data_IF_526956683255
#
_entry.id   IF_526956683255
#
_cell.length_a   1.000
_cell.length_b   1.000
_cell.length_c   1.000
_cell.angle_alpha   90.00
_cell.angle_beta   90.00
_cell.angle_gamma   90.00
#
_symmetry.space_group_name_H-M   'P 1'
#
loop_
_entity.id
_entity.type
_entity.pdbx_description
1 polymer ?
2 polymer ?
3 non-polymer ?
4 non-polymer ?
5 non-polymer ?
6 non-polymer ?
7 non-polymer ?
8 water ?
#
# COMPACT_ATOMS: atom_id res chain seq x y z
N UNK A 6 10.77 -1.32 -7.82
CA UNK A 6 11.53 -2.56 -7.79
C UNK A 6 12.27 -2.74 -6.46
N UNK A 7 13.57 -2.47 -6.48
CA UNK A 7 14.41 -2.64 -5.30
C UNK A 7 14.55 -1.32 -4.53
N UNK A 8 15.32 -1.35 -3.45
CA UNK A 8 15.50 -0.16 -2.62
C UNK A 8 16.82 0.55 -2.92
N UNK A 9 17.34 1.28 -1.94
CA UNK A 9 18.53 2.06 -2.12
C UNK A 9 19.78 1.25 -1.84
N UNK A 10 20.91 1.70 -2.36
CA UNK A 10 22.20 1.06 -2.11
C UNK A 10 22.72 1.40 -0.71
N UNK A 11 23.80 0.74 -0.30
CA UNK A 11 24.39 0.96 1.01
C UNK A 11 25.06 2.33 1.09
N UNK A 26 17.38 -23.57 13.94
CA UNK A 26 16.16 -24.37 13.93
C UNK A 26 16.42 -25.78 14.41
N UNK A 27 15.50 -26.34 15.18
CA UNK A 27 15.63 -27.70 15.68
C UNK A 27 14.39 -28.54 15.36
N UNK A 28 14.57 -29.57 14.55
CA UNK A 28 13.48 -30.45 14.16
C UNK A 28 13.19 -31.50 15.24
N UNK A 29 12.00 -31.41 15.83
CA UNK A 29 11.60 -32.35 16.89
C UNK A 29 10.33 -33.10 16.51
N UNK A 35 4.26 -35.26 14.38
CA UNK A 35 4.38 -34.17 13.41
C UNK A 35 5.80 -33.60 13.38
N UNK A 36 6.11 -32.89 12.30
CA UNK A 36 7.42 -32.24 12.17
C UNK A 36 7.42 -30.89 12.87
N UNK A 37 7.91 -30.87 14.11
CA UNK A 37 7.90 -29.67 14.93
C UNK A 37 9.20 -28.87 14.83
N UNK A 38 9.09 -27.62 14.41
CA UNK A 38 10.25 -26.73 14.34
C UNK A 38 10.29 -25.83 15.56
N UNK A 39 11.46 -25.78 16.19
CA UNK A 39 11.66 -24.97 17.39
C UNK A 39 12.79 -23.98 17.19
N UNK A 40 12.49 -22.69 17.36
CA UNK A 40 13.50 -21.65 17.22
C UNK A 40 13.52 -20.75 18.45
N UNK A 41 14.61 -20.02 18.64
CA UNK A 41 14.63 -18.98 19.66
C UNK A 41 14.41 -17.64 18.98
N UNK A 42 13.15 -17.21 18.91
CA UNK A 42 12.81 -15.97 18.21
C UNK A 42 12.58 -14.81 19.15
N UNK A 43 12.96 -13.61 18.70
CA UNK A 43 12.76 -12.38 19.44
C UNK A 43 11.38 -11.80 19.14
N UNK A 44 10.62 -11.44 20.19
CA UNK A 44 9.29 -10.83 20.02
C UNK A 44 9.36 -9.47 19.31
N UNK A 45 8.25 -9.06 18.70
CA UNK A 45 8.22 -7.83 17.93
C UNK A 45 8.23 -6.56 18.78
N UNK A 46 7.36 -6.52 19.79
CA UNK A 46 7.29 -5.36 20.67
C UNK A 46 8.19 -5.53 21.88
N UNK A 47 8.37 -4.45 22.64
CA UNK A 47 9.20 -4.48 23.83
C UNK A 47 10.67 -4.68 23.52
N UNK A 48 11.49 -4.77 24.57
CA UNK A 48 12.93 -4.98 24.42
C UNK A 48 13.28 -6.42 24.02
N UNK A 49 14.49 -6.62 23.50
CA UNK A 49 14.92 -7.94 23.04
C UNK A 49 14.91 -8.96 24.17
N UNK A 50 13.84 -9.75 24.22
CA UNK A 50 13.73 -10.84 25.17
C UNK A 50 13.28 -12.08 24.43
N UNK A 51 14.22 -12.75 23.74
CA UNK A 51 13.89 -13.91 22.91
C UNK A 51 13.36 -15.07 23.74
N UNK A 52 12.52 -15.89 23.12
CA UNK A 52 11.97 -17.06 23.79
C UNK A 52 11.85 -18.19 22.78
N UNK A 53 11.81 -19.43 23.27
CA UNK A 53 11.62 -20.56 22.39
C UNK A 53 10.22 -20.52 21.80
N UNK A 54 10.16 -20.63 20.47
CA UNK A 54 8.90 -20.72 19.76
C UNK A 54 8.87 -22.01 18.95
N UNK A 55 7.82 -22.80 19.14
CA UNK A 55 7.66 -24.04 18.39
C UNK A 55 6.46 -23.94 17.46
N UNK A 56 6.60 -24.49 16.26
CA UNK A 56 5.51 -24.46 15.30
C UNK A 56 5.58 -25.64 14.35
N UNK A 57 4.47 -25.90 13.68
CA UNK A 57 4.35 -27.05 12.82
C UNK A 57 3.43 -26.74 11.64
N UNK A 58 3.18 -27.75 10.81
CA UNK A 58 2.30 -27.62 9.66
C UNK A 58 2.75 -26.49 8.73
N UNK A 59 4.05 -26.44 8.47
CA UNK A 59 4.59 -25.39 7.62
C UNK A 59 4.35 -25.70 6.14
N UNK A 60 3.84 -24.72 5.42
CA UNK A 60 3.67 -24.82 3.98
C UNK A 60 3.71 -23.44 3.33
N UNK A 61 4.16 -23.40 2.08
CA UNK A 61 4.24 -22.15 1.33
C UNK A 61 2.85 -21.64 0.97
N UNK A 62 2.60 -20.36 1.21
CA UNK A 62 1.28 -19.80 0.93
C UNK A 62 1.32 -18.62 -0.05
N UNK A 63 2.40 -17.85 -0.02
CA UNK A 63 2.51 -16.71 -0.89
C UNK A 63 3.94 -16.26 -1.12
N UNK A 64 4.16 -15.49 -2.18
CA UNK A 64 5.48 -14.97 -2.48
C UNK A 64 5.40 -13.63 -3.21
N UNK A 65 6.39 -12.79 -3.00
CA UNK A 65 6.47 -11.51 -3.70
C UNK A 65 7.66 -11.52 -4.65
N UNK A 66 8.40 -10.43 -4.67
CA UNK A 66 9.60 -10.35 -5.49
C UNK A 66 10.85 -10.56 -4.63
N UNK A 67 10.66 -10.57 -3.32
CA UNK A 67 11.78 -10.67 -2.39
C UNK A 67 11.63 -11.84 -1.41
N UNK A 68 10.50 -11.87 -0.71
CA UNK A 68 10.31 -12.83 0.36
C UNK A 68 9.43 -14.02 0.03
N UNK A 69 9.72 -15.14 0.68
CA UNK A 69 8.89 -16.33 0.60
C UNK A 69 8.09 -16.47 1.90
N UNK A 70 6.77 -16.55 1.79
CA UNK A 70 5.91 -16.60 2.96
C UNK A 70 5.39 -18.01 3.25
N UNK A 71 5.63 -18.47 4.47
CA UNK A 71 5.11 -19.77 4.94
C UNK A 71 3.93 -19.59 5.86
N UNK A 72 3.04 -20.57 5.88
CA UNK A 72 2.06 -20.66 6.96
C UNK A 72 2.54 -21.66 7.99
N UNK A 73 2.24 -21.42 9.26
CA UNK A 73 2.53 -22.40 10.30
C UNK A 73 1.50 -22.34 11.42
N UNK A 74 1.49 -23.40 12.23
CA UNK A 74 0.66 -23.44 13.43
C UNK A 74 1.56 -23.42 14.64
N UNK A 75 1.38 -22.42 15.50
CA UNK A 75 2.08 -22.37 16.77
C UNK A 75 1.63 -23.53 17.65
N UNK A 76 2.59 -24.28 18.17
CA UNK A 76 2.30 -25.51 18.89
C UNK A 76 1.50 -25.26 20.17
N UNK A 77 1.74 -24.14 20.81
CA UNK A 77 1.04 -23.81 22.06
C UNK A 77 -0.40 -23.40 21.82
N UNK A 78 -0.59 -22.20 21.26
CA UNK A 78 -1.92 -21.64 21.10
C UNK A 78 -2.73 -22.30 19.99
N UNK A 79 -2.04 -22.92 19.03
CA UNK A 79 -2.69 -23.51 17.89
C UNK A 79 -3.02 -22.48 16.83
N UNK A 80 -2.59 -21.24 17.06
CA UNK A 80 -2.91 -20.13 16.16
C UNK A 80 -2.09 -20.18 14.88
N UNK A 81 -2.76 -19.93 13.75
CA UNK A 81 -2.07 -19.85 12.48
C UNK A 81 -1.22 -18.59 12.41
N UNK A 82 -0.04 -18.73 11.83
CA UNK A 82 0.85 -17.62 11.62
C UNK A 82 1.39 -17.65 10.20
N UNK A 83 1.95 -16.52 9.77
CA UNK A 83 2.66 -16.45 8.51
C UNK A 83 4.11 -16.10 8.78
N UNK A 84 5.03 -16.86 8.20
CA UNK A 84 6.45 -16.61 8.40
C UNK A 84 7.09 -16.13 7.11
N UNK A 85 7.42 -14.83 7.05
CA UNK A 85 8.07 -14.28 5.88
C UNK A 85 9.58 -14.46 5.99
N UNK A 86 10.15 -15.19 5.04
CA UNK A 86 11.58 -15.49 5.04
C UNK A 86 12.28 -14.70 3.94
N UNK A 87 13.00 -13.65 4.33
CA UNK A 87 13.69 -12.79 3.37
C UNK A 87 15.21 -12.89 3.50
N UNK A 88 15.89 -12.98 2.37
CA UNK A 88 17.35 -13.04 2.36
C UNK A 88 17.94 -11.69 2.75
N UNK A 89 18.77 -11.67 3.79
CA UNK A 89 19.34 -10.42 4.31
C UNK A 89 20.61 -10.03 3.56
N UNK A 90 20.43 -9.31 2.46
CA UNK A 90 21.56 -8.83 1.65
C UNK A 90 22.10 -7.52 2.21
N UNK A 91 23.43 -7.43 2.31
CA UNK A 91 24.07 -6.24 2.87
C UNK A 91 24.45 -5.25 1.78
N UNK A 92 23.97 -5.48 0.56
CA UNK A 92 24.22 -4.58 -0.56
C UNK A 92 23.12 -3.53 -0.67
N UNK A 93 22.04 -3.75 0.08
CA UNK A 93 20.92 -2.81 0.11
C UNK A 93 20.54 -2.45 1.54
N UNK A 94 19.60 -1.51 1.68
CA UNK A 94 19.17 -1.07 3.00
C UNK A 94 17.87 -1.76 3.42
N UNK A 95 17.97 -2.66 4.39
CA UNK A 95 16.82 -3.44 4.84
C UNK A 95 16.20 -2.90 6.13
N UNK A 96 15.28 -1.95 5.97
CA UNK A 96 14.63 -1.32 7.11
C UNK A 96 13.35 -2.05 7.50
N UNK A 97 13.08 -3.17 6.83
CA UNK A 97 11.82 -3.88 7.01
C UNK A 97 11.59 -4.31 8.46
N UNK A 98 12.60 -4.95 9.05
CA UNK A 98 12.51 -5.35 10.46
C UNK A 98 12.49 -4.13 11.37
N UNK A 99 13.41 -3.21 11.13
CA UNK A 99 13.51 -1.99 11.91
C UNK A 99 12.19 -1.22 11.96
N UNK A 100 11.50 -1.16 10.83
CA UNK A 100 10.27 -0.38 10.75
C UNK A 100 9.09 -1.08 11.40
N UNK A 101 8.86 -2.35 11.04
CA UNK A 101 7.75 -3.12 11.59
C UNK A 101 7.71 -3.15 13.11
N UNK A 102 8.88 -3.25 13.73
CA UNK A 102 8.97 -3.37 15.19
C UNK A 102 8.46 -2.13 15.91
N UNK A 103 8.43 -1.01 15.21
CA UNK A 103 7.99 0.26 15.80
C UNK A 103 6.52 0.52 15.52
N UNK A 104 5.85 -0.43 14.86
CA UNK A 104 4.47 -0.24 14.43
C UNK A 104 3.49 -1.08 15.23
N UNK A 105 2.46 -0.44 15.75
CA UNK A 105 1.40 -1.13 16.48
C UNK A 105 0.06 -0.50 16.12
N UNK A 106 -0.58 -1.04 15.08
CA UNK A 106 -1.86 -0.52 14.63
C UNK A 106 -2.79 -1.64 14.18
N UNK A 107 -4.09 -1.45 14.38
CA UNK A 107 -5.07 -2.50 14.10
C UNK A 107 -5.25 -2.73 12.60
N UNK A 108 -4.73 -1.82 11.78
CA UNK A 108 -4.82 -2.00 10.33
C UNK A 108 -3.45 -2.25 9.72
N UNK A 109 -2.53 -2.71 10.57
CA UNK A 109 -1.21 -3.15 10.12
C UNK A 109 -0.95 -4.54 10.68
N UNK A 110 -0.51 -5.47 9.82
CA UNK A 110 -0.28 -6.84 10.25
C UNK A 110 0.77 -6.88 11.36
N UNK A 111 0.43 -7.60 12.44
CA UNK A 111 1.27 -7.65 13.63
C UNK A 111 2.49 -8.55 13.43
N UNK A 112 3.63 -8.08 13.92
CA UNK A 112 4.85 -8.88 13.94
C UNK A 112 4.98 -9.57 15.29
N UNK A 113 4.65 -10.85 15.33
CA UNK A 113 4.69 -11.62 16.58
C UNK A 113 6.13 -11.83 17.05
N UNK A 114 6.93 -12.46 16.21
CA UNK A 114 8.33 -12.73 16.51
C UNK A 114 9.18 -12.57 15.27
N UNK A 115 10.49 -12.47 15.47
CA UNK A 115 11.44 -12.55 14.35
C UNK A 115 12.68 -13.33 14.78
N UNK A 116 13.27 -14.05 13.84
CA UNK A 116 14.51 -14.77 14.10
C UNK A 116 15.33 -14.90 12.82
N UNK A 117 16.55 -15.43 12.97
CA UNK A 117 17.44 -15.61 11.82
C UNK A 117 17.79 -17.07 11.62
N UNK A 118 18.01 -17.44 10.35
CA UNK A 118 18.35 -18.81 9.99
C UNK A 118 19.19 -18.86 8.72
N UNK A 119 19.96 -19.93 8.56
CA UNK A 119 20.80 -20.10 7.38
C UNK A 119 20.03 -20.71 6.22
N UNK A 122 23.36 -20.62 -1.05
CA UNK A 122 23.70 -21.94 -0.52
C UNK A 122 24.23 -21.82 0.91
N UNK A 123 25.50 -21.46 1.04
CA UNK A 123 26.12 -21.29 2.35
C UNK A 123 26.48 -19.83 2.59
N UNK A 124 26.84 -19.51 3.83
CA UNK A 124 27.21 -18.16 4.24
C UNK A 124 26.11 -17.15 3.92
N UNK A 125 24.86 -17.56 4.09
CA UNK A 125 23.71 -16.70 3.81
C UNK A 125 22.80 -16.57 5.03
N UNK A 126 22.37 -15.34 5.30
CA UNK A 126 21.52 -15.07 6.45
C UNK A 126 20.10 -14.71 6.01
N UNK A 127 19.14 -15.49 6.50
CA UNK A 127 17.72 -15.23 6.22
C UNK A 127 17.02 -14.65 7.43
N UNK A 128 16.32 -13.54 7.21
CA UNK A 128 15.47 -12.96 8.24
C UNK A 128 14.10 -13.62 8.18
N UNK A 129 13.58 -14.02 9.34
CA UNK A 129 12.26 -14.63 9.40
C UNK A 129 11.30 -13.76 10.20
N UNK A 130 10.24 -13.29 9.54
CA UNK A 130 9.24 -12.47 10.21
C UNK A 130 8.00 -13.31 10.48
N UNK A 131 7.72 -13.55 11.76
CA UNK A 131 6.55 -14.32 12.15
C UNK A 131 5.38 -13.37 12.35
N UNK A 132 4.42 -13.45 11.45
CA UNK A 132 3.30 -12.50 11.42
C UNK A 132 1.98 -13.19 11.73
N UNK A 133 0.96 -12.40 12.02
CA UNK A 133 -0.39 -12.93 12.09
C UNK A 133 -0.78 -13.41 10.70
N UNK A 134 -1.42 -14.57 10.63
CA UNK A 134 -1.91 -15.06 9.36
C UNK A 134 -3.20 -14.35 9.01
N UNK A 135 -3.24 -13.80 7.81
CA UNK A 135 -4.46 -13.18 7.28
C UNK A 135 -4.79 -13.90 5.98
N UNK A 136 -6.01 -14.43 5.85
CA UNK A 136 -6.33 -15.35 4.76
C UNK A 136 -6.34 -14.76 3.34
N UNK A 137 -6.91 -13.57 3.14
CA UNK A 137 -7.04 -13.01 1.80
C UNK A 137 -6.31 -11.67 1.60
N UNK A 138 -6.26 -11.23 0.35
CA UNK A 138 -5.75 -9.90 0.00
C UNK A 138 -6.78 -9.14 -0.83
N UNK A 139 -6.71 -7.81 -0.82
CA UNK A 139 -7.59 -7.00 -1.66
C UNK A 139 -7.47 -7.42 -3.12
N UNK A 140 -6.27 -7.76 -3.55
CA UNK A 140 -6.05 -8.23 -4.92
C UNK A 140 -6.88 -9.46 -5.24
N UNK A 141 -6.69 -10.53 -4.45
CA UNK A 141 -7.41 -11.78 -4.67
C UNK A 141 -8.92 -11.59 -4.67
N UNK A 142 -9.41 -10.76 -3.76
CA UNK A 142 -10.85 -10.49 -3.68
C UNK A 142 -11.33 -9.75 -4.93
N UNK A 143 -10.60 -8.72 -5.34
CA UNK A 143 -10.96 -7.96 -6.54
C UNK A 143 -10.92 -8.84 -7.77
N UNK A 144 -9.94 -9.75 -7.82
CA UNK A 144 -9.84 -10.69 -8.93
C UNK A 144 -11.07 -11.56 -9.04
N UNK A 145 -11.67 -11.91 -7.90
CA UNK A 145 -12.89 -12.70 -7.89
C UNK A 145 -14.00 -11.97 -8.64
N UNK A 146 -14.19 -10.70 -8.30
CA UNK A 146 -15.27 -9.92 -8.89
C UNK A 146 -15.03 -9.64 -10.37
N UNK A 147 -13.77 -9.52 -10.76
CA UNK A 147 -13.41 -9.30 -12.16
C UNK A 147 -13.71 -10.55 -12.98
N UNK A 148 -13.47 -11.71 -12.40
CA UNK A 148 -13.76 -12.97 -13.08
C UNK A 148 -15.26 -13.16 -13.20
N UNK A 149 -15.99 -12.79 -12.16
CA UNK A 149 -17.44 -12.96 -12.12
C UNK A 149 -18.18 -11.83 -12.83
N UNK A 150 -17.42 -10.89 -13.38
CA UNK A 150 -17.98 -9.72 -14.07
C UNK A 150 -18.95 -8.97 -13.15
N UNK A 151 -18.54 -8.84 -11.89
CA UNK A 151 -19.30 -8.08 -10.90
C UNK A 151 -18.40 -6.99 -10.34
N UNK A 152 -19.00 -6.01 -9.67
CA UNK A 152 -18.21 -5.00 -8.99
C UNK A 152 -18.33 -5.19 -7.48
N UNK A 153 -17.22 -4.99 -6.79
CA UNK A 153 -17.20 -5.06 -5.34
C UNK A 153 -18.16 -4.03 -4.77
N UNK A 154 -19.11 -4.48 -3.93
CA UNK A 154 -20.09 -3.57 -3.31
C UNK A 154 -19.43 -2.38 -2.63
N UNK A 155 -20.02 -1.20 -2.81
CA UNK A 155 -19.42 0.05 -2.36
C UNK A 155 -19.12 0.04 -0.86
N UNK A 156 -19.94 -0.67 -0.10
CA UNK A 156 -19.74 -0.80 1.34
C UNK A 156 -18.36 -1.38 1.66
N UNK A 157 -17.93 -2.38 0.89
CA UNK A 157 -16.63 -2.97 1.06
C UNK A 157 -15.55 -2.02 0.56
N UNK A 158 -15.84 -1.33 -0.54
CA UNK A 158 -14.94 -0.30 -1.06
C UNK A 158 -14.71 0.77 0.02
N UNK A 159 -15.80 1.28 0.60
CA UNK A 159 -15.71 2.20 1.72
C UNK A 159 -14.87 1.61 2.85
N UNK A 160 -15.26 0.41 3.29
CA UNK A 160 -14.58 -0.25 4.41
C UNK A 160 -13.08 -0.42 4.19
N UNK A 161 -12.71 -1.05 3.08
CA UNK A 161 -11.32 -1.34 2.78
C UNK A 161 -10.50 -0.06 2.67
N UNK A 162 -10.99 0.91 1.90
CA UNK A 162 -10.26 2.14 1.69
C UNK A 162 -10.09 2.93 2.98
N UNK A 163 -11.13 2.97 3.81
CA UNK A 163 -11.07 3.69 5.08
C UNK A 163 -9.99 3.13 5.98
N UNK A 164 -9.90 1.81 6.07
CA UNK A 164 -8.90 1.18 6.92
C UNK A 164 -7.49 1.36 6.36
N UNK A 165 -7.40 1.39 5.03
CA UNK A 165 -6.14 1.69 4.36
C UNK A 165 -5.62 3.09 4.71
N UNK A 166 -6.50 4.09 4.68
CA UNK A 166 -6.07 5.44 4.98
C UNK A 166 -5.70 5.61 6.45
N UNK A 167 -6.33 4.83 7.33
CA UNK A 167 -5.97 4.86 8.74
C UNK A 167 -4.57 4.33 8.94
N UNK A 168 -4.22 3.25 8.24
CA UNK A 168 -2.89 2.69 8.34
C UNK A 168 -1.85 3.69 7.82
N UNK A 169 -2.18 4.38 6.74
CA UNK A 169 -1.28 5.37 6.17
C UNK A 169 -1.10 6.56 7.10
N UNK A 170 -2.19 6.96 7.74
CA UNK A 170 -2.14 8.06 8.71
C UNK A 170 -1.21 7.73 9.86
N UNK A 171 -1.21 6.46 10.26
CA UNK A 171 -0.40 6.01 11.38
C UNK A 171 1.10 6.02 11.05
N UNK A 172 1.46 5.38 9.95
CA UNK A 172 2.87 5.30 9.57
C UNK A 172 3.44 6.65 9.12
N UNK A 173 2.58 7.52 8.60
CA UNK A 173 3.04 8.83 8.17
C UNK A 173 3.34 9.72 9.37
N UNK A 174 2.60 9.50 10.46
CA UNK A 174 2.84 10.24 11.70
C UNK A 174 4.25 9.96 12.26
N UNK A 175 4.83 8.84 11.85
CA UNK A 175 6.20 8.52 12.22
C UNK A 175 7.19 8.96 11.15
N UNK A 176 6.66 9.49 10.05
CA UNK A 176 7.49 9.92 8.93
C UNK A 176 7.82 8.77 8.00
N UNK A 177 7.21 7.62 8.25
CA UNK A 177 7.46 6.43 7.45
C UNK A 177 6.57 6.40 6.22
N UNK A 178 7.18 6.10 5.08
CA UNK A 178 6.47 6.00 3.82
C UNK A 178 6.56 4.56 3.31
N UNK A 179 5.42 3.97 3.00
CA UNK A 179 5.36 2.57 2.60
C UNK A 179 6.04 2.32 1.25
N UNK A 180 5.75 3.20 0.29
CA UNK A 180 6.36 3.20 -1.03
C UNK A 180 6.07 1.93 -1.85
N UNK A 181 5.04 1.19 -1.50
CA UNK A 181 4.67 0.01 -2.28
C UNK A 181 3.21 -0.38 -2.04
N UNK A 182 2.37 0.64 -1.87
CA UNK A 182 0.95 0.43 -1.71
C UNK A 182 0.34 -0.16 -2.98
N UNK A 183 -0.13 -1.39 -2.87
CA UNK A 183 -0.82 -2.08 -3.96
C UNK A 183 -1.73 -3.15 -3.35
N UNK A 184 -2.74 -3.62 -4.10
CA UNK A 184 -3.71 -4.60 -3.61
C UNK A 184 -3.11 -5.92 -3.10
N UNK A 185 -1.93 -6.30 -3.58
CA UNK A 185 -1.27 -7.53 -3.14
C UNK A 185 -0.70 -7.35 -1.74
N UNK A 186 -0.60 -6.10 -1.31
CA UNK A 186 -0.01 -5.77 -0.02
C UNK A 186 -1.07 -5.35 0.98
N UNK A 187 -2.32 -5.59 0.62
CA UNK A 187 -3.44 -5.24 1.48
C UNK A 187 -4.19 -6.51 1.91
N UNK A 188 -3.78 -7.07 3.05
CA UNK A 188 -4.34 -8.31 3.55
C UNK A 188 -5.78 -8.11 4.02
N UNK A 189 -6.63 -9.09 3.74
CA UNK A 189 -8.02 -9.02 4.17
C UNK A 189 -8.42 -10.21 5.01
N UNK A 190 -9.25 -9.95 6.02
CA UNK A 190 -9.98 -10.99 6.71
C UNK A 190 -11.45 -10.84 6.35
N UNK A 191 -11.90 -11.60 5.35
CA UNK A 191 -13.25 -11.47 4.80
C UNK A 191 -14.37 -11.69 5.80
N UNK A 192 -14.13 -12.52 6.82
CA UNK A 192 -15.14 -12.75 7.85
C UNK A 192 -15.39 -11.50 8.67
N UNK A 193 -14.32 -10.89 9.16
CA UNK A 193 -14.43 -9.69 10.00
C UNK A 193 -14.35 -8.41 9.17
N UNK A 194 -14.04 -8.56 7.89
CA UNK A 194 -13.91 -7.43 6.96
C UNK A 194 -12.84 -6.44 7.39
N UNK A 195 -11.77 -6.95 7.98
CA UNK A 195 -10.67 -6.13 8.45
C UNK A 195 -9.54 -6.10 7.43
N UNK A 196 -9.01 -4.91 7.17
CA UNK A 196 -7.86 -4.75 6.30
C UNK A 196 -6.61 -4.53 7.14
N UNK A 197 -5.52 -5.20 6.74
CA UNK A 197 -4.23 -4.99 7.39
C UNK A 197 -3.16 -4.76 6.33
N UNK A 198 -2.45 -3.64 6.46
CA UNK A 198 -1.33 -3.33 5.58
C UNK A 198 -0.15 -4.25 5.89
N UNK A 199 0.56 -4.69 4.86
CA UNK A 199 1.77 -5.50 5.05
C UNK A 199 2.88 -5.11 4.07
N UNK A 200 3.95 -5.89 4.08
CA UNK A 200 5.09 -5.70 3.18
C UNK A 200 5.75 -4.34 3.37
N UNK A 201 6.71 -4.26 4.29
CA UNK A 201 7.44 -3.03 4.54
C UNK A 201 8.86 -3.15 4.01
N UNK A 202 9.04 -4.04 3.04
CA UNK A 202 10.34 -4.27 2.45
C UNK A 202 10.85 -3.09 1.63
N UNK A 203 9.96 -2.16 1.32
CA UNK A 203 10.33 -0.98 0.54
C UNK A 203 10.13 0.29 1.36
N UNK A 204 9.52 0.15 2.53
CA UNK A 204 9.22 1.29 3.38
C UNK A 204 10.49 2.03 3.79
N UNK A 205 10.33 3.30 4.14
CA UNK A 205 11.44 4.15 4.56
C UNK A 205 10.93 5.40 5.26
N UNK A 206 11.68 5.88 6.23
CA UNK A 206 11.36 7.16 6.85
C UNK A 206 11.98 8.29 6.04
N UNK A 207 11.13 8.99 5.28
CA UNK A 207 11.59 10.05 4.39
C UNK A 207 12.04 11.29 5.16
N UNK A 208 13.30 11.67 4.98
CA UNK A 208 13.84 12.84 5.65
C UNK A 208 13.94 14.01 4.70
N UNK A 209 13.26 15.10 5.04
CA UNK A 209 13.29 16.31 4.23
C UNK A 209 14.72 16.85 4.13
N UNK A 210 15.36 16.58 3.00
CA UNK A 210 16.74 16.99 2.80
C UNK A 210 17.60 15.88 2.25
N UNK A 211 17.22 14.64 2.53
CA UNK A 211 17.94 13.48 2.01
C UNK A 211 17.19 12.86 0.84
N UNK A 212 17.89 12.68 -0.28
CA UNK A 212 17.30 12.13 -1.51
C UNK A 212 16.95 10.65 -1.39
N UNK A 213 16.09 10.17 -2.29
CA UNK A 213 15.64 8.78 -2.24
C UNK A 213 15.73 8.13 -3.62
N UNK A 214 15.45 6.83 -3.67
CA UNK A 214 15.50 6.11 -4.94
C UNK A 214 14.25 6.42 -5.77
N UNK A 215 14.44 6.68 -7.05
CA UNK A 215 13.36 7.01 -7.95
C UNK A 215 12.50 5.79 -8.29
N UNK A 216 13.15 4.75 -8.81
CA UNK A 216 12.44 3.54 -9.22
C UNK A 216 11.93 2.78 -8.02
N UNK A 217 10.90 3.33 -7.38
CA UNK A 217 10.27 2.69 -6.24
C UNK A 217 8.80 2.47 -6.60
N UNK A 218 8.08 1.75 -5.73
CA UNK A 218 6.67 1.40 -5.94
C UNK A 218 6.47 0.45 -7.11
N UNK A 219 5.39 -0.32 -7.06
CA UNK A 219 5.07 -1.27 -8.12
C UNK A 219 4.39 -0.56 -9.28
N UNK A 220 4.47 -1.14 -10.47
CA UNK A 220 3.78 -0.61 -11.65
C UNK A 220 2.29 -0.44 -11.39
N UNK A 221 1.64 0.42 -12.19
CA UNK A 221 0.21 0.76 -12.11
C UNK A 221 -0.10 1.71 -10.94
N UNK A 222 0.73 1.71 -9.91
CA UNK A 222 0.43 2.49 -8.70
C UNK A 222 1.49 3.54 -8.38
N UNK A 223 2.46 3.70 -9.27
CA UNK A 223 3.52 4.70 -9.09
C UNK A 223 3.01 6.13 -9.29
N UNK A 224 3.34 7.00 -8.35
CA UNK A 224 3.00 8.42 -8.46
C UNK A 224 3.69 9.05 -9.68
N UNK A 225 3.02 10.03 -10.31
CA UNK A 225 3.61 10.67 -11.50
C UNK A 225 5.00 11.27 -11.24
N UNK A 226 5.20 11.83 -10.05
CA UNK A 226 6.51 12.39 -9.72
C UNK A 226 7.59 11.31 -9.71
N UNK A 227 7.23 10.11 -9.26
CA UNK A 227 8.15 8.98 -9.26
C UNK A 227 8.53 8.58 -10.68
N UNK A 228 7.52 8.52 -11.55
CA UNK A 228 7.72 8.20 -12.95
C UNK A 228 8.66 9.20 -13.62
N UNK A 229 8.53 10.47 -13.23
CA UNK A 229 9.40 11.53 -13.75
C UNK A 229 10.79 11.48 -13.14
N UNK A 230 10.97 10.60 -12.16
CA UNK A 230 12.30 10.36 -11.61
C UNK A 230 12.66 11.23 -10.42
N UNK A 231 11.65 11.85 -9.82
CA UNK A 231 11.85 12.68 -8.63
C UNK A 231 12.51 11.88 -7.52
N UNK A 232 13.44 12.52 -6.82
CA UNK A 232 14.14 11.91 -5.70
C UNK A 232 13.81 12.61 -4.40
N UNK A 233 12.99 13.66 -4.50
CA UNK A 233 12.66 14.48 -3.33
C UNK A 233 11.18 14.40 -2.99
N UNK A 234 10.60 13.23 -3.25
CA UNK A 234 9.17 13.02 -3.04
C UNK A 234 8.82 12.88 -1.57
N UNK A 235 7.53 12.79 -1.27
CA UNK A 235 7.07 12.72 0.12
C UNK A 235 6.15 11.52 0.31
N UNK A 236 5.54 11.44 1.49
CA UNK A 236 4.62 10.35 1.80
C UNK A 236 3.35 10.42 0.97
N UNK A 237 3.19 11.51 0.22
CA UNK A 237 1.98 11.70 -0.58
C UNK A 237 1.95 10.74 -1.78
N UNK A 238 3.05 10.04 -2.04
CA UNK A 238 3.05 9.01 -3.07
C UNK A 238 2.14 7.87 -2.67
N UNK A 239 2.07 7.59 -1.37
CA UNK A 239 1.21 6.55 -0.84
C UNK A 239 -0.25 6.90 -1.06
N UNK A 240 -0.55 8.19 -0.98
CA UNK A 240 -1.91 8.68 -1.17
C UNK A 240 -2.31 8.48 -2.64
N UNK A 241 -1.38 8.75 -3.55
CA UNK A 241 -1.62 8.51 -4.96
C UNK A 241 -1.89 7.03 -5.23
N UNK A 242 -1.06 6.17 -4.66
CA UNK A 242 -1.22 4.73 -4.82
C UNK A 242 -2.60 4.29 -4.34
N UNK A 243 -3.01 4.80 -3.18
CA UNK A 243 -4.32 4.49 -2.62
C UNK A 243 -5.46 4.97 -3.51
N UNK A 244 -5.23 6.08 -4.22
CA UNK A 244 -6.19 6.56 -5.19
C UNK A 244 -6.32 5.59 -6.35
N UNK A 245 -5.18 5.04 -6.75
CA UNK A 245 -5.16 4.03 -7.80
C UNK A 245 -5.92 2.78 -7.36
N UNK A 246 -5.78 2.42 -6.09
CA UNK A 246 -6.49 1.26 -5.57
C UNK A 246 -7.99 1.52 -5.53
N UNK A 247 -8.37 2.70 -5.03
CA UNK A 247 -9.77 3.08 -4.99
C UNK A 247 -10.39 3.00 -6.39
N UNK A 248 -9.71 3.61 -7.35
CA UNK A 248 -10.15 3.62 -8.73
C UNK A 248 -10.27 2.21 -9.29
N UNK A 249 -9.31 1.36 -8.94
CA UNK A 249 -9.32 -0.02 -9.42
C UNK A 249 -10.51 -0.80 -8.87
N UNK A 250 -10.87 -0.54 -7.61
CA UNK A 250 -12.00 -1.21 -6.99
C UNK A 250 -13.31 -0.80 -7.67
N UNK A 251 -13.40 0.47 -8.03
CA UNK A 251 -14.59 1.00 -8.70
C UNK A 251 -14.67 0.53 -10.15
N UNK A 252 -13.52 0.45 -10.81
CA UNK A 252 -13.47 0.08 -12.23
C UNK A 252 -13.53 -1.41 -12.48
N UNK A 253 -12.82 -2.19 -11.67
CA UNK A 253 -12.71 -3.62 -11.89
C UNK A 253 -11.45 -3.98 -12.64
N UNK A 254 -10.64 -2.96 -12.92
CA UNK A 254 -9.32 -3.15 -13.53
C UNK A 254 -8.45 -1.96 -13.15
N UNK A 255 -7.12 -2.09 -13.30
CA UNK A 255 -6.24 -0.96 -12.98
C UNK A 255 -6.54 0.25 -13.87
N UNK A 256 -6.47 1.45 -13.29
CA UNK A 256 -6.83 2.64 -14.04
C UNK A 256 -5.66 3.15 -14.89
N UNK A 257 -4.44 2.91 -14.44
CA UNK A 257 -3.25 3.36 -15.17
C UNK A 257 -2.28 2.23 -15.49
N UNK A 258 -2.67 1.32 -16.39
CA UNK A 258 -1.79 0.19 -16.74
C UNK A 258 -0.64 0.61 -17.67
N UNK A 259 0.19 -0.36 -18.06
CA UNK A 259 1.34 -0.07 -18.91
C UNK A 259 2.60 -0.63 -18.31
N UNK A 260 3.48 -1.14 -19.16
CA UNK A 260 4.74 -1.73 -18.69
C UNK A 260 5.77 -0.66 -18.36
N UNK A 261 5.97 0.27 -19.29
CA UNK A 261 6.96 1.32 -19.13
C UNK A 261 6.41 2.54 -18.39
N UNK A 262 7.33 3.35 -17.87
CA UNK A 262 6.97 4.60 -17.24
C UNK A 262 6.22 5.52 -18.20
N UNK A 263 6.64 5.56 -19.45
CA UNK A 263 5.97 6.41 -20.43
C UNK A 263 4.54 5.92 -20.64
N UNK A 264 4.36 4.62 -20.83
CA UNK A 264 3.04 4.03 -21.00
C UNK A 264 2.08 4.40 -19.87
N UNK A 265 2.57 4.31 -18.64
CA UNK A 265 1.75 4.62 -17.47
C UNK A 265 1.42 6.11 -17.41
N UNK A 266 2.40 6.94 -17.75
CA UNK A 266 2.22 8.38 -17.74
C UNK A 266 1.23 8.82 -18.82
N UNK A 267 1.28 8.15 -19.96
CA UNK A 267 0.32 8.39 -21.03
C UNK A 267 -1.09 8.14 -20.51
N UNK A 268 -1.28 7.01 -19.85
CA UNK A 268 -2.58 6.66 -19.29
C UNK A 268 -3.07 7.70 -18.30
N UNK A 269 -2.17 8.14 -17.43
CA UNK A 269 -2.49 9.16 -16.45
C UNK A 269 -2.93 10.45 -17.15
N UNK A 270 -2.13 10.92 -18.08
CA UNK A 270 -2.45 12.12 -18.84
C UNK A 270 -3.77 11.95 -19.61
N UNK A 271 -4.01 10.75 -20.12
CA UNK A 271 -5.22 10.48 -20.88
C UNK A 271 -6.48 10.57 -20.00
N UNK A 272 -6.27 10.64 -18.69
CA UNK A 272 -7.38 10.82 -17.76
C UNK A 272 -7.33 12.22 -17.13
N UNK A 273 -6.19 12.58 -16.56
CA UNK A 273 -6.05 13.86 -15.84
C UNK A 273 -5.77 15.04 -16.75
N UNK A 274 -5.54 14.79 -18.03
CA UNK A 274 -5.13 15.84 -18.93
C UNK A 274 -3.66 16.14 -18.75
N UNK A 275 -3.06 16.82 -19.73
CA UNK A 275 -1.65 17.18 -19.65
C UNK A 275 -1.39 18.08 -18.46
N UNK A 276 -0.40 17.72 -17.62
CA UNK A 276 -0.05 18.54 -16.46
C UNK A 276 0.48 19.91 -16.86
N UNK A 277 0.03 20.94 -16.14
CA UNK A 277 0.49 22.29 -16.35
C UNK A 277 1.96 22.42 -15.95
N UNK A 278 2.62 23.46 -16.43
CA UNK A 278 4.03 23.67 -16.12
C UNK A 278 4.24 23.73 -14.61
N UNK A 279 3.31 24.38 -13.91
CA UNK A 279 3.38 24.49 -12.46
C UNK A 279 3.26 23.12 -11.80
N UNK A 280 2.35 22.28 -12.29
CA UNK A 280 2.19 20.94 -11.75
C UNK A 280 3.43 20.09 -12.02
N UNK A 281 4.05 20.29 -13.18
CA UNK A 281 5.27 19.58 -13.53
C UNK A 281 6.42 20.00 -12.61
N UNK A 282 6.46 21.29 -12.30
CA UNK A 282 7.51 21.81 -11.42
C UNK A 282 7.40 21.22 -10.02
N UNK A 283 6.17 20.96 -9.57
CA UNK A 283 5.91 20.38 -8.28
C UNK A 283 6.37 18.92 -8.23
N UNK A 284 6.26 18.24 -9.36
CA UNK A 284 6.66 16.85 -9.46
C UNK A 284 8.16 16.73 -9.71
N UNK A 285 8.62 17.34 -10.79
CA UNK A 285 10.04 17.35 -11.14
C UNK A 285 10.36 18.55 -12.03
N UNK A 286 11.06 19.54 -11.48
CA UNK A 286 11.43 20.78 -12.18
C UNK A 286 12.27 20.56 -13.44
N UNK A 287 12.78 19.35 -13.65
CA UNK A 287 13.64 19.07 -14.79
C UNK A 287 12.87 18.85 -16.08
N UNK A 288 11.55 18.95 -16.01
CA UNK A 288 10.70 18.71 -17.17
C UNK A 288 9.85 19.92 -17.54
N UNK A 289 10.05 21.04 -16.84
CA UNK A 289 9.25 22.24 -17.02
C UNK A 289 9.39 22.90 -18.39
N UNK A 290 10.48 22.60 -19.10
CA UNK A 290 10.78 23.32 -20.33
C UNK A 290 10.58 22.45 -21.58
N UNK A 291 9.91 21.32 -21.43
CA UNK A 291 9.58 20.48 -22.57
C UNK A 291 8.18 20.81 -23.06
N UNK A 292 8.00 20.87 -24.38
CA UNK A 292 6.70 21.18 -24.95
C UNK A 292 5.86 19.93 -25.12
N UNK A 293 5.15 19.56 -24.05
CA UNK A 293 4.28 18.39 -24.10
C UNK A 293 2.96 18.74 -24.75
N UNK A 294 2.53 17.89 -25.70
CA UNK A 294 1.24 18.10 -26.37
C UNK A 294 0.11 18.21 -25.36
N UNK A 295 -0.80 19.14 -25.59
CA UNK A 295 -1.86 19.44 -24.65
C UNK A 295 -3.07 18.52 -24.88
N UNK A 296 -3.27 17.57 -23.98
CA UNK A 296 -4.41 16.66 -24.08
C UNK A 296 -5.49 17.05 -23.07
N UNK A 297 -6.72 17.20 -23.55
CA UNK A 297 -7.84 17.57 -22.70
C UNK A 297 -8.14 16.45 -21.71
N UNK A 298 -8.40 16.84 -20.46
CA UNK A 298 -8.66 15.85 -19.42
C UNK A 298 -9.97 15.12 -19.66
N UNK A 299 -10.01 13.87 -19.23
CA UNK A 299 -11.22 13.05 -19.34
C UNK A 299 -11.99 13.15 -18.04
N UNK A 300 -13.26 13.58 -18.12
CA UNK A 300 -14.14 13.76 -16.96
C UNK A 300 -14.22 12.49 -16.11
N UNK A 301 -14.07 12.63 -14.80
CA UNK A 301 -14.08 11.48 -13.89
C UNK A 301 -15.39 10.69 -13.95
N UNK A 302 -16.50 11.38 -14.19
CA UNK A 302 -17.81 10.73 -14.24
C UNK A 302 -17.96 9.85 -15.47
N UNK A 303 -17.13 10.10 -16.49
CA UNK A 303 -17.14 9.29 -17.70
C UNK A 303 -16.13 8.15 -17.58
N UNK A 304 -15.22 8.30 -16.63
CA UNK A 304 -14.20 7.28 -16.37
C UNK A 304 -14.83 6.04 -15.75
N UNK A 305 -15.60 6.24 -14.70
CA UNK A 305 -16.22 5.13 -14.00
C UNK A 305 -17.60 4.79 -14.56
N UNK A 306 -18.18 3.70 -14.08
CA UNK A 306 -19.53 3.31 -14.46
C UNK A 306 -20.52 4.37 -14.01
N UNK A 307 -21.67 4.46 -14.69
CA UNK A 307 -22.68 5.46 -14.34
C UNK A 307 -23.31 5.23 -12.96
N UNK A 308 -23.18 4.02 -12.42
CA UNK A 308 -23.77 3.71 -11.12
C UNK A 308 -22.83 4.08 -9.98
N UNK A 309 -21.64 4.59 -10.33
CA UNK A 309 -20.62 4.93 -9.34
C UNK A 309 -21.03 6.11 -8.47
N UNK A 310 -20.95 5.95 -7.14
CA UNK A 310 -21.31 7.02 -6.20
C UNK A 310 -20.48 8.28 -6.43
N UNK A 311 -21.13 9.44 -6.46
CA UNK A 311 -20.50 10.74 -6.70
C UNK A 311 -19.37 11.03 -5.73
N UNK A 312 -19.56 10.69 -4.46
CA UNK A 312 -18.56 10.96 -3.44
C UNK A 312 -17.31 10.10 -3.62
N UNK A 313 -17.48 8.91 -4.19
CA UNK A 313 -16.34 8.06 -4.52
C UNK A 313 -15.50 8.74 -5.59
N UNK A 314 -16.19 9.21 -6.62
CA UNK A 314 -15.55 9.95 -7.70
C UNK A 314 -14.86 11.21 -7.17
N UNK A 315 -15.57 11.96 -6.34
CA UNK A 315 -15.02 13.14 -5.69
C UNK A 315 -13.77 12.81 -4.90
N UNK A 316 -13.80 11.73 -4.12
CA UNK A 316 -12.65 11.33 -3.33
C UNK A 316 -11.48 10.98 -4.22
N UNK A 317 -11.74 10.26 -5.30
CA UNK A 317 -10.68 9.85 -6.22
C UNK A 317 -9.94 11.07 -6.80
N UNK A 318 -10.69 12.06 -7.24
CA UNK A 318 -10.10 13.25 -7.86
C UNK A 318 -9.22 14.03 -6.89
N UNK A 319 -9.51 13.94 -5.60
CA UNK A 319 -8.75 14.64 -4.57
C UNK A 319 -7.54 13.82 -4.13
N UNK A 320 -7.49 12.57 -4.58
CA UNK A 320 -6.34 11.71 -4.32
C UNK A 320 -5.41 11.70 -5.52
N UNK A 321 -5.98 11.56 -6.71
CA UNK A 321 -5.19 11.48 -7.92
C UNK A 321 -4.95 12.88 -8.51
N UNK A 322 -4.19 13.68 -7.77
CA UNK A 322 -3.77 15.02 -8.19
C UNK A 322 -2.30 15.00 -8.64
N UNK A 323 -1.97 15.78 -9.66
CA UNK A 323 -0.59 15.89 -10.12
C UNK A 323 0.30 16.48 -9.03
N UNK A 324 -0.11 17.63 -8.48
CA UNK A 324 0.63 18.28 -7.40
C UNK A 324 0.51 17.49 -6.10
N UNK A 325 1.64 16.97 -5.61
CA UNK A 325 1.70 16.12 -4.41
C UNK A 325 1.04 16.77 -3.18
N UNK A 326 1.29 18.06 -2.98
CA UNK A 326 0.75 18.77 -1.82
C UNK A 326 -0.75 19.04 -1.96
N UNK A 327 -1.27 18.88 -3.17
CA UNK A 327 -2.69 19.09 -3.43
C UNK A 327 -3.51 17.89 -2.99
N UNK A 328 -2.86 16.72 -2.96
CA UNK A 328 -3.53 15.49 -2.56
C UNK A 328 -3.96 15.56 -1.10
N UNK A 329 -5.06 14.91 -0.78
CA UNK A 329 -5.51 14.80 0.60
C UNK A 329 -4.48 14.07 1.44
N UNK A 330 -4.47 14.35 2.74
CA UNK A 330 -3.71 13.56 3.68
C UNK A 330 -4.55 12.34 4.03
N UNK A 331 -3.91 11.25 4.48
CA UNK A 331 -4.67 10.05 4.87
C UNK A 331 -5.74 10.36 5.92
N UNK A 332 -5.42 11.22 6.89
CA UNK A 332 -6.37 11.61 7.91
C UNK A 332 -7.54 12.38 7.30
N UNK A 333 -7.22 13.31 6.40
CA UNK A 333 -8.24 14.06 5.68
C UNK A 333 -9.10 13.12 4.84
N UNK A 334 -8.47 12.13 4.22
CA UNK A 334 -9.19 11.18 3.39
C UNK A 334 -10.21 10.39 4.21
N UNK A 335 -9.86 10.05 5.43
CA UNK A 335 -10.78 9.34 6.33
C UNK A 335 -11.97 10.22 6.68
N UNK A 336 -11.75 11.53 6.72
CA UNK A 336 -12.78 12.48 7.08
C UNK A 336 -13.70 12.81 5.89
N UNK A 337 -13.38 12.26 4.72
CA UNK A 337 -14.14 12.53 3.51
C UNK A 337 -15.57 12.02 3.64
N UNK A 338 -16.50 12.67 2.94
CA UNK A 338 -17.91 12.33 3.07
C UNK A 338 -18.26 11.00 2.39
N UNK A 339 -17.30 10.41 1.69
CA UNK A 339 -17.53 9.11 1.07
C UNK A 339 -17.62 8.03 2.14
N UNK A 340 -16.96 8.27 3.27
CA UNK A 340 -16.95 7.32 4.37
C UNK A 340 -18.01 7.67 5.42
N UNK A 341 -19.01 8.44 5.02
CA UNK A 341 -20.06 8.85 5.95
C UNK A 341 -20.94 7.69 6.38
N UNK A 342 -21.09 6.70 5.49
CA UNK A 342 -21.91 5.52 5.79
C UNK A 342 -21.32 4.70 6.94
N UNK A 343 -20.00 4.75 7.06
CA UNK A 343 -19.31 4.00 8.10
C UNK A 343 -19.48 4.64 9.47
N UNK A 344 -19.79 5.94 9.49
CA UNK A 344 -19.99 6.66 10.73
C UNK A 344 -21.44 6.54 11.20
N UNK A 345 -22.29 6.00 10.33
CA UNK A 345 -23.66 5.72 10.69
C UNK A 345 -23.69 4.66 11.79
N UNK A 346 -24.42 4.93 12.87
CA UNK A 346 -24.51 3.98 14.00
C UNK A 346 -25.29 2.72 13.65
N UNK A 347 -26.02 2.75 12.54
CA UNK A 347 -26.83 1.61 12.13
C UNK A 347 -26.34 0.95 10.85
N UNK A 348 -25.02 0.81 10.72
CA UNK A 348 -24.43 0.15 9.56
C UNK A 348 -23.96 -1.25 9.95
N UNK A 349 -24.14 -2.22 9.06
CA UNK A 349 -23.74 -3.59 9.33
C UNK A 349 -23.11 -4.25 8.10
N UNK A 350 -22.55 -5.43 8.31
CA UNK A 350 -21.96 -6.21 7.23
C UNK A 350 -23.01 -7.09 6.55
N UNK A 351 -22.87 -7.28 5.23
CA UNK A 351 -23.79 -8.09 4.42
C UNK A 351 -23.97 -9.52 4.94
N UNK A 352 -22.93 -10.07 5.57
CA UNK A 352 -23.00 -11.40 6.13
C UNK A 352 -23.71 -11.40 7.48
N UNK A 353 -24.01 -10.22 8.00
CA UNK A 353 -24.73 -10.08 9.25
C UNK A 353 -23.91 -9.53 10.40
N UNK A 354 -22.59 -9.68 10.32
CA UNK A 354 -21.71 -9.24 11.40
C UNK A 354 -21.66 -7.71 11.52
N UNK A 355 -21.03 -7.25 12.60
CA UNK A 355 -20.93 -5.82 12.89
C UNK A 355 -19.62 -5.26 12.34
N UNK A 356 -19.58 -3.95 12.15
CA UNK A 356 -18.40 -3.28 11.61
C UNK A 356 -17.20 -3.40 12.53
N UNK A 357 -15.99 -3.47 11.95
CA UNK A 357 -14.73 -3.52 12.70
C UNK A 357 -14.41 -2.23 13.44
N UNK A 358 -13.27 -2.19 14.13
CA UNK A 358 -12.81 -0.98 14.79
C UNK A 358 -12.55 0.12 13.77
N UNK A 359 -13.26 1.24 13.90
CA UNK A 359 -13.15 2.32 12.93
C UNK A 359 -12.90 3.68 13.58
N UNK A 360 -13.19 3.79 14.87
CA UNK A 360 -13.15 5.10 15.53
C UNK A 360 -12.24 5.13 16.75
N UNK A 361 -11.40 4.12 16.90
CA UNK A 361 -10.47 4.07 18.03
C UNK A 361 -9.17 4.79 17.73
N UNK A 362 -9.28 6.03 17.26
CA UNK A 362 -8.13 6.85 16.93
C UNK A 362 -7.34 7.25 18.16
N UNK A 363 -6.02 7.15 18.06
CA UNK A 363 -5.15 7.58 19.14
C UNK A 363 -4.69 9.02 18.88
N UNK A 364 -4.02 9.60 19.87
CA UNK A 364 -3.48 10.95 19.75
C UNK A 364 -2.44 11.01 18.64
N UNK A 365 -1.75 9.89 18.42
CA UNK A 365 -0.72 9.81 17.40
C UNK A 365 -1.32 9.85 16.00
N UNK A 366 -2.40 9.11 15.79
CA UNK A 366 -3.08 9.06 14.51
C UNK A 366 -3.65 10.41 14.11
N UNK A 367 -4.07 11.17 15.12
CA UNK A 367 -4.72 12.46 14.89
C UNK A 367 -3.74 13.61 15.04
N UNK A 368 -2.45 13.29 15.06
CA UNK A 368 -1.41 14.29 15.30
C UNK A 368 -1.34 15.33 14.18
N UNK A 369 -1.59 14.89 12.94
CA UNK A 369 -1.47 15.78 11.80
C UNK A 369 -2.58 16.83 11.80
N UNK A 370 -3.74 16.47 12.33
CA UNK A 370 -4.88 17.37 12.35
C UNK A 370 -5.91 16.99 13.41
N UNK A 371 -5.61 17.29 14.69
CA UNK A 371 -6.50 16.93 15.81
C UNK A 371 -7.98 17.37 15.67
N UNK A 372 -8.28 18.57 15.13
CA UNK A 372 -9.70 18.93 15.03
C UNK A 372 -10.55 18.02 14.13
N UNK A 373 -9.93 17.14 13.37
CA UNK A 373 -10.67 16.22 12.51
C UNK A 373 -11.40 15.17 13.32
N UNK A 374 -11.06 15.06 14.61
CA UNK A 374 -11.68 14.09 15.50
C UNK A 374 -13.18 14.33 15.64
N UNK A 375 -13.60 15.58 15.44
CA UNK A 375 -15.01 15.93 15.47
C UNK A 375 -15.78 15.17 14.39
N UNK A 376 -15.13 15.00 13.24
CA UNK A 376 -15.72 14.27 12.14
C UNK A 376 -15.46 12.78 12.28
N UNK A 377 -14.17 12.44 12.43
CA UNK A 377 -13.73 11.04 12.47
C UNK A 377 -14.39 10.23 13.57
N UNK A 378 -14.63 10.85 14.72
CA UNK A 378 -15.26 10.15 15.83
C UNK A 378 -16.67 10.67 16.05
N UNK A 379 -17.67 9.91 15.58
CA UNK A 379 -19.08 10.27 15.77
C UNK A 379 -19.43 10.26 17.25
N UNK A 380 -20.48 11.00 17.64
CA UNK A 380 -20.88 11.10 19.04
C UNK A 380 -21.28 9.76 19.66
N UNK A 381 -21.66 8.80 18.82
CA UNK A 381 -22.10 7.50 19.31
C UNK A 381 -20.93 6.53 19.47
N UNK A 382 -19.71 7.08 19.46
CA UNK A 382 -18.50 6.27 19.62
C UNK A 382 -17.73 6.70 20.86
N UNK A 383 -18.44 7.26 21.83
CA UNK A 383 -17.82 7.75 23.05
C UNK A 383 -18.58 7.25 24.28
N UNK B 5 16.08 7.56 -16.02
CA UNK B 5 16.64 7.80 -17.34
C UNK B 5 16.84 9.28 -17.60
N UNK B 6 17.48 9.61 -18.72
CA UNK B 6 17.73 11.00 -19.09
C UNK B 6 16.42 11.71 -19.42
N UNK B 7 16.19 12.89 -18.81
CA UNK B 7 14.98 13.69 -19.02
C UNK B 7 14.72 14.01 -20.48
N UNK B 8 15.78 14.27 -21.25
CA UNK B 8 15.66 14.57 -22.67
C UNK B 8 15.06 13.38 -23.44
N UNK B 9 15.60 12.19 -23.20
CA UNK B 9 15.15 11.01 -23.91
C UNK B 9 13.74 10.60 -23.46
N UNK B 10 13.46 10.77 -22.18
CA UNK B 10 12.17 10.43 -21.63
C UNK B 10 11.08 11.33 -22.20
N UNK B 11 11.33 12.63 -22.19
CA UNK B 11 10.39 13.61 -22.71
C UNK B 11 10.10 13.40 -24.21
N UNK B 12 11.12 13.00 -24.97
CA UNK B 12 10.92 12.79 -26.41
C UNK B 12 9.93 11.65 -26.63
N UNK B 13 10.12 10.56 -25.90
CA UNK B 13 9.27 9.39 -26.05
C UNK B 13 7.83 9.72 -25.68
N UNK B 14 7.66 10.47 -24.59
CA UNK B 14 6.32 10.84 -24.13
C UNK B 14 5.64 11.78 -25.14
N UNK B 15 6.39 12.75 -25.65
CA UNK B 15 5.86 13.69 -26.63
C UNK B 15 5.45 12.96 -27.91
N UNK B 16 6.28 12.02 -28.35
CA UNK B 16 5.96 11.21 -29.52
C UNK B 16 4.65 10.45 -29.31
N UNK B 17 4.46 9.92 -28.11
CA UNK B 17 3.27 9.15 -27.77
C UNK B 17 2.02 10.03 -27.63
N UNK B 18 2.18 11.20 -27.02
CA UNK B 18 1.06 12.09 -26.80
C UNK B 18 0.55 12.69 -28.11
N UNK B 19 1.42 12.76 -29.10
CA UNK B 19 1.04 13.28 -30.41
C UNK B 19 0.19 12.27 -31.17
N UNK B 20 0.33 11.00 -30.83
CA UNK B 20 -0.42 9.94 -31.51
C UNK B 20 -1.81 9.76 -30.91
N UNK B 21 -1.95 9.96 -29.61
CA UNK B 21 -3.24 9.81 -28.95
C UNK B 21 -4.08 11.08 -29.04
N UNK B 22 -3.48 12.14 -29.57
CA UNK B 22 -4.18 13.41 -29.71
C UNK B 22 -4.68 13.60 -31.13
N UNK B 23 -3.81 13.29 -32.10
CA UNK B 23 -4.15 13.43 -33.51
C UNK B 23 -4.05 12.10 -34.23
X LIG C 1 10.04 -22.25 8.38
X LIG C 1 9.96 -23.38 9.21
X LIG C 1 11.47 -22.11 7.89
X LIG C 1 11.48 -22.05 6.48
X LIG C 1 12.09 -20.84 8.47
X LIG C 1 13.42 -20.71 8.02
X LIG D 1 -10.46 -12.69 -16.96
X LIG D 1 -10.93 -13.81 -16.23
X LIG D 1 -11.09 -11.42 -16.44
X LIG D 1 -10.11 -10.41 -16.32
X LIG D 1 -12.17 -10.93 -17.41
X LIG D 1 -13.26 -11.83 -17.42
X LIG E 1 4.00 -7.57 -1.65
X LIG F 1 7.66 -5.95 -1.17
X LIG G 1 7.14 -9.25 -0.86
X LIG G 1 6.19 -8.72 -1.90
X LIG G 1 8.21 -10.08 -1.53
X LIG G 1 7.82 -8.12 -0.14
X LIG G 1 5.00 -9.78 0.87
X LIG G 1 4.23 -8.76 0.07
X LIG G 1 5.25 -9.23 2.26
X LIG G 1 6.35 -10.15 0.16
X LIG G 1 4.15 -11.08 0.93
X LIG G 1 3.99 -11.77 -0.28
X LIG G 1 2.62 -12.32 -0.37
X LIG G 1 2.44 -13.35 0.71
X LIG G 1 1.62 -11.25 -0.15
X LIG G 1 1.16 -10.69 -1.41
X LIG G 1 0.54 -11.89 0.56
X LIG G 1 -0.46 -12.38 -0.39
X LIG G 1 1.10 -13.02 1.31
X LIG G 1 1.23 -12.65 2.65
X LIG G 1 2.07 -11.77 3.18
X LIG G 1 1.88 -11.68 4.48
X LIG G 1 0.90 -12.50 4.82
X LIG G 1 0.28 -12.82 6.00
X LIG G 1 0.68 -12.21 7.21
X LIG G 1 -0.70 -13.72 6.03
X LIG G 1 -1.11 -14.32 4.90
X LIG G 1 -0.54 -14.03 3.72
X LIG G 1 0.46 -13.15 3.65
X LIG H 1 6.35 -7.17 -3.95
X LIG H 1 5.22 -6.40 -2.94
X LIG H 1 8.03 -6.96 -3.65
X LIG H 1 5.85 -8.45 -4.97
X LIG I 1 -15.86 -9.93 1.12
X LIG I 1 -16.63 -10.89 1.78
X LIG I 1 -16.15 -9.59 -0.21
X LIG I 1 -14.79 -9.31 1.77
#
# INVERSE_FOLDING_TARGET
>A
MSGRPRTTSFAESCKPVQQPSAFGSMKVSRDKDGSKVTTVVATPGQGPDRPQEVSYTDTKVIGNGSFGVVYQAKLCDSGELVAIKKVLQDKRFKNRELQIMRKLDHCNIVRLRYFFYSSGEKKDEVYLNLVLDYVPETVYRVARHYSRAKQTLPVIYVKLYMYQLFRSLAYIHSFGICHRDIKPQNLLLDPDTAVLKLCDFGSAKQLVRGEPNVSYICSRYYRAPELIFGATDYTSSIDVWSAGCVLAELLLGQPIFPGDSGVDQLVEIIKVLGTPTREQIREMNPNYTEFKFPQIKAHPWTKVFRPRTPPEAIALCSRLLEYTPTARLTPLEACAHSFFDELRDPNVKLPNGRDTPALFNFTTQELSSNPPLATILIPPHARHHHHHH
>B
GGILVEPQKFAEELIHRLEAVQRT
>C hetero
1 GOL C1 O1 C2 O2 C3 O3
>D hetero
1 GOL C1 O1 C2 O2 C3 O3
>E hetero
1 MG MG
>F hetero
1 MG MG
>G hetero
1 ADP PB O1B O2B O3B PA O1A O2A O3A O5' C5' C4' O4' C3' O3' C2' O2' C1' N9 C8 N7 C5 C6 N6 N1 C2 N3 C4
>H hetero
1 AF3 AL F1 F2 F3
>I hetero
1 NO3 N O1 O2 O3
#
